data_IF_534457914513
#
_entry.id   IF_534457914513
#
_cell.length_a   1.000
_cell.length_b   1.000
_cell.length_c   1.000
_cell.angle_alpha   90.00
_cell.angle_beta   90.00
_cell.angle_gamma   90.00
#
_symmetry.space_group_name_H-M   'P 1'
#
loop_
_entity.id
_entity.type
_entity.pdbx_description
1 polymer ?
#
# COMPACT_ATOMS: atom_id res chain seq x y z
N UNK A 1 -11.33 -17.27 -1.28
CA UNK A 1 -10.72 -17.32 0.48
C UNK A 1 -10.28 -16.18 0.71
N UNK A 2 -10.36 -15.35 1.94
CA UNK A 2 -9.73 -14.52 2.46
C UNK A 2 -8.32 -14.92 2.60
N UNK A 3 -6.67 -13.75 1.95
CA UNK A 3 -5.40 -14.17 2.44
C UNK A 3 -5.25 -14.65 4.21
N UNK A 4 -4.37 -16.00 4.06
CA UNK A 4 -4.07 -16.51 5.50
C UNK A 4 -2.82 -15.80 5.76
N UNK A 5 -2.63 -15.48 7.04
CA UNK A 5 -1.28 -14.64 7.70
C UNK A 5 0.18 -15.06 6.71
N UNK A 6 -0.52 -16.41 6.28
CA UNK A 6 1.31 -17.05 6.08
C UNK A 6 1.29 -16.33 4.70
N UNK A 7 0.31 -16.09 4.16
CA UNK A 7 0.28 -15.48 2.26
C UNK A 7 0.61 -13.88 2.18
N UNK A 8 1.12 -13.20 3.40
CA UNK A 8 1.46 -12.19 3.51
C UNK A 8 2.51 -11.95 3.46
N UNK A 9 3.78 -10.76 2.64
CA UNK A 9 4.61 -10.74 3.07
C UNK A 9 4.79 -9.27 3.61
N UNK A 10 6.21 -8.63 4.33
CA UNK A 10 6.34 -7.36 4.52
C UNK A 10 7.52 -7.03 3.54
N UNK A 11 6.51 -5.83 3.39
CA UNK A 11 7.40 -4.50 2.50
C UNK A 11 8.06 -3.53 3.45
N UNK A 12 8.84 -3.07 3.34
CA UNK A 12 10.36 -1.83 4.27
C UNK A 12 10.35 -0.84 2.99
N UNK A 13 9.53 0.12 3.83
CA UNK A 13 9.87 1.45 2.48
C UNK A 13 10.52 2.34 3.56
N UNK A 14 11.50 2.95 3.33
CA UNK A 14 12.62 4.43 3.79
C UNK A 14 11.74 5.68 3.45
N UNK A 15 11.74 6.23 3.98
CA UNK A 15 10.77 7.53 3.86
C UNK A 15 11.39 8.85 4.37
N UNK A 16 11.06 9.80 3.85
CA UNK A 16 11.84 11.14 4.68
C UNK A 16 11.08 11.31 5.95
N UNK A 17 11.24 12.20 7.15
CA UNK A 17 11.21 12.31 8.71
C UNK A 17 9.50 13.14 8.47
N UNK A 18 9.62 14.12 7.25
CA UNK A 18 8.24 14.94 7.41
C UNK A 18 7.17 14.19 6.84
N UNK A 19 7.23 13.01 5.54
CA UNK A 19 6.36 11.92 5.09
C UNK A 19 5.81 11.04 6.95
N UNK A 20 6.63 10.62 7.28
CA UNK A 20 6.56 9.42 7.87
C UNK A 20 5.35 10.35 9.36
N UNK A 21 5.83 11.72 9.42
CA UNK A 21 5.02 12.33 10.30
C UNK A 21 3.51 12.75 9.68
N UNK A 22 3.30 13.01 8.14
CA UNK A 22 2.00 12.93 7.75
C UNK A 22 1.37 12.01 7.83
N UNK A 23 2.19 10.52 7.33
CA UNK A 23 1.37 9.41 6.91
C UNK A 23 0.55 9.20 9.20
N UNK A 24 1.52 9.68 10.12
CA UNK A 24 1.13 9.23 11.14
C UNK A 24 -0.06 9.98 11.18
N UNK A 25 0.15 11.56 11.31
CA UNK A 25 -1.09 12.36 11.14
C UNK A 25 -2.46 11.64 10.72
N UNK A 26 -2.38 11.42 9.33
CA UNK A 26 -3.09 10.97 8.52
C UNK A 26 -3.96 9.54 9.37
N UNK A 27 -3.27 8.57 9.99
CA UNK A 27 -3.60 7.47 10.59
C UNK A 27 -4.24 7.74 11.91
N UNK A 28 -3.84 9.09 12.60
CA UNK A 28 -4.69 9.51 13.75
C UNK A 28 -6.08 10.22 13.45
N UNK A 29 -6.56 10.33 12.13
CA UNK A 29 -7.42 11.19 11.80
C UNK A 29 -8.62 10.36 11.26
N UNK A 30 -7.77 9.26 10.54
CA UNK A 30 -8.86 8.08 10.30
C UNK A 30 -9.09 7.35 11.22
N UNK A 31 -8.50 7.33 12.21
CA UNK A 31 -8.86 6.37 13.28
C UNK A 31 -8.34 4.76 12.83
N UNK A 32 -7.39 5.08 12.48
CA UNK A 32 -6.76 3.64 11.33
C UNK A 32 -4.99 3.75 11.74
N UNK A 33 -4.69 2.27 12.11
CA UNK A 33 -3.52 2.42 12.20
C UNK A 33 -2.42 2.69 10.78
N UNK A 34 -1.41 2.72 11.16
CA UNK A 34 -0.28 3.34 10.33
C UNK A 34 -0.10 2.73 8.68
N UNK A 35 -0.11 0.57 9.25
CA UNK A 35 -0.41 -0.21 7.83
C UNK A 35 -1.47 0.00 7.70
N UNK A 36 -2.52 0.21 7.94
CA UNK A 36 -3.44 -0.18 7.24
C UNK A 36 -3.91 1.01 5.92
N UNK A 37 -3.31 2.52 6.79
CA UNK A 37 -3.15 3.57 5.63
C UNK A 37 -2.05 3.73 4.72
N UNK A 38 -1.19 2.76 5.02
CA UNK A 38 -0.06 2.81 3.97
C UNK A 38 -0.71 1.48 3.35
N UNK A 39 -1.23 0.33 3.51
CA UNK A 39 -2.03 -0.83 2.48
C UNK A 39 -2.93 -0.12 1.53
N UNK A 40 -4.08 0.87 2.18
CA UNK A 40 -5.23 1.62 1.59
C UNK A 40 -4.17 2.48 0.28
N UNK A 41 -3.19 3.25 0.59
CA UNK A 41 -2.29 3.39 -0.31
C UNK A 41 -1.65 2.73 -1.54
N UNK A 42 -0.99 1.58 -1.06
CA UNK A 42 -0.62 0.63 -2.22
C UNK A 42 -2.19 0.14 -2.99
N UNK A 43 -2.72 -0.43 -2.61
CA UNK A 43 -4.23 -0.73 -3.10
C UNK A 43 -4.52 0.37 -4.08
N UNK A 44 -4.56 1.94 -3.84
CA UNK A 44 -4.64 2.68 -4.63
C UNK A 44 -3.76 2.83 -5.94
N UNK A 45 -2.65 2.53 -5.37
CA UNK A 45 -1.42 2.67 -6.32
C UNK A 45 -1.98 1.55 -7.61
N UNK A 46 -1.83 0.63 -6.93
CA UNK A 46 -2.07 -0.39 -7.89
C UNK A 46 -3.25 -0.86 -8.86
N UNK A 47 -4.13 0.04 -8.36
CA UNK A 47 -5.47 0.24 -8.99
C UNK A 47 -5.64 1.41 -10.43
N UNK A 48 -4.48 2.32 -10.31
CA UNK A 48 -3.84 3.50 -10.81
C UNK A 48 -3.59 3.06 -12.93
N UNK A 49 -4.24 3.45 -13.12
CA UNK A 49 -4.77 3.58 -14.66
C UNK A 49 -3.22 2.86 -15.51
N UNK A 50 -2.33 3.79 -15.03
CA UNK A 50 -1.23 3.79 -15.95
C UNK A 50 -0.28 2.40 -14.85
N UNK A 51 -0.90 2.08 -13.68
CA UNK A 51 0.27 1.44 -13.05
C UNK A 51 -1.08 -0.51 -13.83
N UNK A 52 -1.90 -0.23 -13.62
CA UNK A 52 -3.02 -0.96 -14.44
C UNK A 52 -2.31 -1.75 -15.75
N UNK A 53 -2.30 -0.77 -16.40
CA UNK A 53 -2.11 -1.03 -18.19
C UNK A 53 -0.63 -1.20 -18.10
N UNK A 54 0.41 -1.43 -17.12
CA UNK A 54 1.68 -1.72 -17.13
C UNK A 54 1.36 -3.60 -16.48
N UNK A 55 1.03 -3.34 -15.35
CA UNK A 55 0.56 -5.21 -14.98
C UNK A 55 -0.05 -5.66 -16.40
N UNK A 56 -1.24 -5.18 -16.62
CA UNK A 56 -1.74 -6.07 -17.94
C UNK A 56 -0.33 -6.36 -19.06
N UNK A 57 0.15 -5.20 -19.36
CA UNK A 57 0.70 -5.26 -20.74
C UNK A 57 2.39 -6.51 -20.15
N UNK A 58 2.60 -6.84 -19.20
CA UNK A 58 3.45 -7.62 -19.03
C UNK A 58 3.00 -8.40 -18.07
N UNK A 59 1.97 -8.99 -17.54
CA UNK A 59 1.36 -10.20 -17.25
C UNK A 59 1.95 -10.64 -16.22
N UNK A 60 1.59 -9.51 -15.05
CA UNK A 60 2.62 -9.44 -14.12
C UNK A 60 1.88 -10.23 -12.96
N UNK A 61 0.85 -10.84 -12.76
CA UNK A 61 -0.07 -11.32 -12.05
C UNK A 61 0.03 -13.31 -12.18
N UNK A 62 0.91 -13.29 -12.71
CA UNK A 62 1.25 -14.81 -12.74
C UNK A 62 2.12 -15.30 -11.40
#
# INVERSE_FOLDING_TARGET
MSPTAKDKQEVRAIVDKEVYRLLKALAGIKQASLNRVLNEAIDQYLESDNVRELIQRYNLEE
#
